data_IF_443196095129
#
_entry.id   IF_443196095129
#
_cell.length_a   1.000
_cell.length_b   1.000
_cell.length_c   1.000
_cell.angle_alpha   90.00
_cell.angle_beta   90.00
_cell.angle_gamma   90.00
#
_symmetry.space_group_name_H-M   'P 1'
#
loop_
_entity.id
_entity.type
_entity.pdbx_description
1 polymer ?
#
# COMPACT_ATOMS: atom_id res chain seq x y z
N UNK A 1 1.22 -13.50 11.70
CA UNK A 1 2.10 -12.58 12.41
C UNK A 1 3.54 -12.62 11.28
N UNK A 2 3.97 -11.30 11.25
CA UNK A 2 4.81 -11.27 10.48
C UNK A 2 6.30 -12.07 10.51
N UNK A 3 7.14 -13.07 9.93
CA UNK A 3 8.31 -14.11 10.48
C UNK A 3 9.13 -13.81 9.40
N UNK A 4 10.32 -13.58 9.73
CA UNK A 4 11.49 -13.70 8.22
C UNK A 4 12.68 -14.42 9.03
N UNK A 5 12.89 -15.64 8.38
CA UNK A 5 13.98 -16.65 8.54
C UNK A 5 15.52 -15.93 8.17
N UNK A 6 16.61 -15.77 9.44
CA UNK A 6 17.59 -15.62 9.06
C UNK A 6 18.77 -17.00 8.86
N UNK A 7 19.37 -16.62 7.49
CA UNK A 7 20.29 -18.14 6.78
C UNK A 7 21.75 -17.78 8.24
N UNK A 8 22.18 -18.75 8.29
CA UNK A 8 23.57 -18.88 8.88
C UNK A 8 24.53 -17.72 8.05
N UNK A 9 25.47 -16.80 8.30
CA UNK A 9 25.95 -16.18 7.61
C UNK A 9 24.77 -14.55 6.90
N UNK A 10 24.25 -14.38 7.29
CA UNK A 10 23.37 -13.02 6.41
C UNK A 10 23.63 -12.07 7.76
N UNK A 11 24.11 -11.09 6.96
CA UNK A 11 24.23 -9.94 8.06
C UNK A 11 22.67 -9.49 8.43
N UNK A 12 22.72 -8.98 9.86
CA UNK A 12 21.54 -8.41 10.27
C UNK A 12 20.78 -7.43 9.73
N UNK A 13 21.35 -6.37 9.16
CA UNK A 13 20.74 -5.39 8.15
C UNK A 13 20.46 -6.07 6.56
N UNK A 14 20.25 -7.00 6.33
CA UNK A 14 19.97 -7.42 5.17
C UNK A 14 18.39 -7.98 5.59
N UNK A 15 18.38 -8.51 6.65
CA UNK A 15 16.76 -9.43 7.28
C UNK A 15 16.35 -7.85 7.84
N UNK A 16 16.63 -6.96 8.47
CA UNK A 16 15.77 -6.16 8.99
C UNK A 16 15.41 -5.67 7.28
N UNK A 17 16.44 -5.04 6.19
CA UNK A 17 15.85 -4.76 5.07
C UNK A 17 14.60 -5.39 4.84
N UNK A 18 14.25 -6.90 4.92
CA UNK A 18 13.77 -8.14 4.16
C UNK A 18 12.57 -7.36 4.97
N UNK A 19 12.48 -7.44 6.43
CA UNK A 19 11.61 -7.17 7.50
C UNK A 19 10.34 -5.87 7.61
N UNK A 20 11.04 -4.92 6.95
CA UNK A 20 11.09 -3.49 7.04
C UNK A 20 9.90 -3.59 5.20
N UNK A 21 10.63 -4.58 4.28
CA UNK A 21 10.00 -4.35 2.51
C UNK A 21 8.51 -5.28 3.06
N UNK A 22 8.72 -6.45 3.52
CA UNK A 22 7.73 -7.39 3.62
C UNK A 22 6.43 -6.56 4.53
N UNK A 23 6.56 -5.86 5.33
CA UNK A 23 5.44 -5.24 6.65
C UNK A 23 5.00 -4.18 5.49
N UNK A 24 5.93 -3.25 4.78
CA UNK A 24 5.66 -2.52 3.88
C UNK A 24 4.63 -2.98 2.79
N UNK A 25 4.52 -4.49 2.39
CA UNK A 25 4.17 -5.22 1.11
C UNK A 25 2.77 -5.30 1.64
N UNK A 26 3.21 -6.22 2.90
CA UNK A 26 1.68 -6.74 3.87
C UNK A 26 0.56 -5.25 4.53
N UNK A 27 1.22 -4.06 4.24
CA UNK A 27 0.24 -3.13 4.47
C UNK A 27 -0.75 -2.45 5.49
N UNK A 28 -0.12 -3.24 6.35
CA UNK A 28 -0.43 -3.52 8.13
C UNK A 28 -1.05 -2.10 8.74
N UNK A 29 -0.24 -1.23 8.17
CA UNK A 29 -0.11 -0.01 9.21
C UNK A 29 -1.42 0.42 8.10
N UNK A 30 -1.62 0.82 6.71
CA UNK A 30 -2.93 0.91 5.88
C UNK A 30 -4.06 0.25 6.44
N UNK A 31 -4.15 -1.04 6.89
CA UNK A 31 -5.45 -1.67 7.07
C UNK A 31 -5.64 -1.74 8.67
N UNK A 32 -4.83 -1.30 9.60
CA UNK A 32 -5.20 -0.96 10.86
C UNK A 32 -5.76 0.28 10.55
N UNK A 33 -5.37 1.63 10.20
CA UNK A 33 -5.72 2.49 9.75
C UNK A 33 -7.18 2.73 9.64
N UNK A 34 -7.51 1.90 7.83
CA UNK A 34 -8.74 1.42 7.81
C UNK A 34 -9.68 1.29 8.30
N UNK A 35 -9.69 0.22 9.16
CA UNK A 35 -10.29 -0.29 10.23
C UNK A 35 -10.43 0.33 11.58
N UNK A 36 -9.86 1.69 11.82
CA UNK A 36 -10.12 2.11 12.68
C UNK A 36 -11.61 2.50 13.24
N UNK A 37 -12.11 2.73 12.20
CA UNK A 37 -13.79 3.30 12.19
C UNK A 37 -14.15 2.68 11.16
N UNK A 38 -15.96 3.10 11.19
CA UNK A 38 -16.85 1.98 10.29
C UNK A 38 -16.78 2.92 9.20
N UNK A 39 -16.47 2.70 8.25
CA UNK A 39 -17.02 3.44 6.37
C UNK A 39 -18.33 2.74 5.84
N UNK A 40 -19.12 3.70 5.53
CA UNK A 40 -20.36 3.10 4.55
C UNK A 40 -20.12 3.01 3.14
N UNK A 41 -20.59 1.82 2.87
CA UNK A 41 -19.90 1.12 1.84
C UNK A 41 -20.12 2.12 0.37
N UNK A 42 -21.59 2.96 0.85
CA UNK A 42 -21.33 3.93 -0.39
C UNK A 42 -20.04 5.53 -0.56
N UNK A 43 -20.37 5.81 1.39
CA UNK A 43 -18.52 6.60 0.95
C UNK A 43 -17.60 5.62 0.28
N UNK A 44 -17.52 4.78 0.77
CA UNK A 44 -16.12 3.66 -0.19
C UNK A 44 -16.21 4.37 -1.20
N UNK A 45 -17.37 3.98 -1.82
CA UNK A 45 -17.02 3.37 -3.29
C UNK A 45 -17.53 5.16 -4.18
N UNK A 46 -18.01 6.11 -3.27
CA UNK A 46 -17.76 7.47 -3.78
C UNK A 46 -15.99 7.69 -3.64
N UNK A 47 -15.69 7.48 -3.10
CA UNK A 47 -14.33 7.64 -2.98
C UNK A 47 -12.89 6.70 -4.17
N UNK A 48 -13.84 5.89 -4.33
CA UNK A 48 -12.95 4.69 -5.39
C UNK A 48 -13.20 5.41 -6.81
N UNK A 49 -14.65 6.00 -7.15
CA UNK A 49 -14.86 6.49 -8.55
C UNK A 49 -13.95 8.11 -8.29
N UNK A 50 -14.11 8.87 -7.57
CA UNK A 50 -13.35 10.05 -7.02
C UNK A 50 -12.10 9.74 -7.89
N UNK A 51 -11.40 8.50 -7.11
CA UNK A 51 -9.44 8.45 -7.58
C UNK A 51 -9.86 7.79 -8.72
N UNK A 52 -10.44 7.13 -9.41
CA UNK A 52 -10.75 6.72 -10.72
C UNK A 52 -10.41 7.67 -11.46
N UNK A 53 -11.44 8.92 -11.55
CA UNK A 53 -11.48 9.85 -12.36
C UNK A 53 -10.13 10.66 -12.57
N UNK A 54 -9.43 11.44 -11.16
CA UNK A 54 -8.98 11.74 -11.02
C UNK A 54 -7.26 10.84 -11.66
N UNK A 55 -7.29 9.89 -11.47
CA UNK A 55 -6.09 8.92 -12.71
C UNK A 55 -6.26 9.14 -13.91
N UNK A 56 -7.40 8.86 -14.45
CA UNK A 56 -8.16 8.65 -15.89
C UNK A 56 -7.45 10.39 -16.20
N UNK A 57 -8.24 11.21 -15.80
CA UNK A 57 -7.70 13.09 -16.47
C UNK A 57 -6.06 12.88 -16.18
N UNK A 58 -5.62 12.47 -15.08
CA UNK A 58 -4.03 12.51 -15.28
C UNK A 58 -3.08 11.38 -16.58
N UNK A 59 -4.04 10.13 -16.81
CA UNK A 59 -2.93 9.47 -17.76
C UNK A 59 -2.95 10.12 -18.69
N UNK A 60 -4.35 11.17 -19.33
CA UNK A 60 -5.29 11.40 -20.53
C UNK A 60 -3.90 12.94 -20.80
N UNK A 61 -4.51 13.52 -19.76
CA UNK A 61 -3.00 14.99 -19.91
C UNK A 61 -1.24 14.17 -19.76
N UNK A 62 -1.20 13.33 -19.45
CA UNK A 62 -0.11 12.81 -19.72
C UNK A 62 0.31 12.66 -21.00
N UNK A 63 -0.24 11.92 -21.55
CA UNK A 63 -0.13 11.18 -23.03
C UNK A 63 -0.52 12.20 -24.01
N UNK A 64 -1.10 13.34 -24.06
CA UNK A 64 -1.28 14.21 -24.47
C UNK A 64 0.20 15.55 -24.24
N UNK A 65 1.44 15.07 -23.31
CA UNK A 65 2.24 15.80 -23.32
C UNK A 65 3.49 15.02 -23.93
N UNK A 66 2.95 13.99 -24.33
CA UNK A 66 3.97 13.33 -25.18
C UNK A 66 4.14 13.31 -26.82
#
# INVERSE_FOLDING_TARGET
>A
MLKIEIKEGEHIERALKRYKRKYRRTKVLENIKNNQHYVKPSNERRHALQKAKYRQKYYLEKEELF
#
